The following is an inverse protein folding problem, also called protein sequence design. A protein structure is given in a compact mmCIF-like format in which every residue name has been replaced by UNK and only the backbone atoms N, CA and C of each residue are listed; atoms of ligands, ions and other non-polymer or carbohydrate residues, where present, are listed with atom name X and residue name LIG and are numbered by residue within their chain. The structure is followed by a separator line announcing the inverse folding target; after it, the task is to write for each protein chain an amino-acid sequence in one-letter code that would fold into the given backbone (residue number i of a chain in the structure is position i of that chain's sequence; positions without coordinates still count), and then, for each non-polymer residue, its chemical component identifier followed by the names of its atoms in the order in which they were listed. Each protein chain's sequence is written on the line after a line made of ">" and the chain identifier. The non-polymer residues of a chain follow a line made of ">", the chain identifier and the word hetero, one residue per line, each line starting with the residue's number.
data_IF_577943159379
#
_entry.id   IF_577943159379
#
_cell.length_a   1.000
_cell.length_b   1.000
_cell.length_c   1.000
_cell.angle_alpha   90.00
_cell.angle_beta   90.00
_cell.angle_gamma   90.00
#
_symmetry.space_group_name_H-M   'P 1'
#
loop_
_entity.id
_entity.type
_entity.pdbx_description
1 polymer ?
#
# COMPACT_ATOMS: atom_id res chain seq x y z
N UNK A 1 -16.29 12.91 13.82
CA UNK A 1 -15.72 11.52 13.58
C UNK A 1 -16.37 10.25 12.48
N UNK A 2 -15.40 9.80 11.71
CA UNK A 2 -15.71 8.57 10.92
C UNK A 2 -14.97 7.90 10.32
N UNK A 3 -15.07 6.93 9.89
CA UNK A 3 -13.79 6.28 8.63
C UNK A 3 -13.88 6.89 7.63
N UNK A 4 -12.20 7.00 6.92
CA UNK A 4 -11.61 7.08 5.76
C UNK A 4 -12.32 8.42 5.45
N UNK A 5 -13.15 8.45 4.09
CA UNK A 5 -14.21 9.65 4.10
C UNK A 5 -15.53 10.03 4.11
N UNK A 6 -16.30 9.52 5.51
CA UNK A 6 -17.42 9.60 6.17
C UNK A 6 -17.54 10.77 6.54
N UNK A 7 -16.32 11.72 7.38
CA UNK A 7 -16.49 13.02 7.37
C UNK A 7 -16.85 13.95 6.21
N UNK A 8 -16.31 13.46 5.39
CA UNK A 8 -15.92 14.76 4.04
C UNK A 8 -16.66 14.53 2.91
N UNK A 9 -17.93 13.63 3.26
CA UNK A 9 -19.02 13.13 2.35
C UNK A 9 -18.81 14.50 1.01
N UNK A 10 -19.26 15.65 1.33
CA UNK A 10 -19.40 16.26 0.13
C UNK A 10 -17.98 17.62 0.02
N UNK A 11 -17.11 16.81 0.81
CA UNK A 11 -16.25 17.98 -0.10
C UNK A 11 -15.21 17.46 -0.75
N UNK A 12 -14.39 19.02 -1.38
CA UNK A 12 -13.44 18.45 -2.54
C UNK A 12 -11.81 18.78 -2.03
N UNK A 13 -11.11 18.02 -2.36
CA UNK A 13 -9.77 18.55 -1.79
C UNK A 13 -9.06 18.70 -3.12
N UNK A 14 -7.70 19.77 -3.46
CA UNK A 14 -6.57 19.37 -4.81
C UNK A 14 -5.84 18.43 -4.21
N UNK A 15 -5.31 18.35 -3.13
CA UNK A 15 -4.68 17.14 -2.48
C UNK A 15 -5.18 16.17 -1.52
N UNK A 16 -5.11 14.90 -2.13
CA UNK A 16 -5.31 13.58 -1.13
C UNK A 16 -3.76 13.32 -1.01
N UNK A 17 -3.07 13.06 0.19
CA UNK A 17 -2.41 11.91 0.82
C UNK A 17 -2.74 10.94 1.91
N UNK A 18 -2.48 9.69 1.42
CA UNK A 18 -2.81 8.36 1.82
C UNK A 18 -0.97 8.19 2.98
N UNK A 19 -1.75 7.92 4.07
CA UNK A 19 -0.47 7.43 4.77
C UNK A 19 -0.95 6.27 5.37
N UNK A 20 -1.59 5.55 5.08
CA UNK A 20 -1.74 4.05 5.16
C UNK A 20 -0.87 3.25 5.46
N UNK A 21 -0.17 2.42 6.06
CA UNK A 21 0.41 1.45 5.63
C UNK A 21 -0.40 0.31 6.12
N UNK A 22 -0.43 -0.11 5.00
CA UNK A 22 -0.73 -2.00 4.54
C UNK A 22 0.00 -2.85 4.32
N UNK A 23 0.27 -3.57 5.00
CA UNK A 23 0.70 -5.11 4.55
C UNK A 23 0.12 -5.82 4.87
N UNK A 24 0.38 -7.17 4.46
CA UNK A 24 0.15 -8.41 4.36
C UNK A 24 -0.24 -8.88 6.28
N UNK A 25 -1.34 -8.99 6.59
CA UNK A 25 -1.79 -9.09 8.03
C UNK A 25 -0.77 -10.07 8.67
N UNK A 26 -0.54 -12.03 7.56
CA UNK A 26 0.41 -12.24 8.01
C UNK A 26 1.93 -12.07 8.12
N UNK A 27 2.21 -10.95 7.78
CA UNK A 27 3.64 -10.19 8.15
C UNK A 27 3.67 -9.52 9.58
N UNK A 28 2.30 -8.40 9.09
CA UNK A 28 2.15 -7.59 10.49
C UNK A 28 2.13 -8.58 11.73
N UNK A 29 1.31 -9.54 11.92
CA UNK A 29 1.94 -10.32 13.10
C UNK A 29 2.66 -10.75 13.35
N UNK A 30 3.79 -10.99 13.21
CA UNK A 30 5.15 -11.66 12.48
C UNK A 30 6.08 -10.28 12.82
N UNK A 31 5.86 -8.77 13.07
CA UNK A 31 6.72 -8.09 12.40
C UNK A 31 6.64 -6.72 14.04
N UNK A 32 8.09 -6.84 14.13
CA UNK A 32 8.07 -5.73 15.19
C UNK A 32 7.85 -4.30 15.23
N UNK A 33 7.11 -3.76 14.02
CA UNK A 33 6.45 -2.45 13.82
C UNK A 33 4.97 -2.58 14.10
N UNK A 34 4.51 -3.71 14.27
CA UNK A 34 2.55 -3.70 14.70
C UNK A 34 2.60 -4.45 16.06
N UNK A 35 3.78 -4.56 16.71
CA UNK A 35 3.98 -4.94 18.57
C UNK A 35 2.41 -4.42 19.02
N UNK A 36 0.71 -5.10 19.22
CA UNK A 36 0.36 -4.47 19.91
C UNK A 36 -0.45 -3.44 19.61
N UNK A 37 -0.42 -2.98 18.17
CA UNK A 37 -0.90 -2.31 17.45
C UNK A 37 -2.11 -2.89 16.37
N UNK A 38 -3.36 -2.93 16.33
CA UNK A 38 -4.36 -3.35 15.43
C UNK A 38 -3.73 -3.10 13.90
N UNK A 39 -3.39 -4.50 13.20
CA UNK A 39 -3.68 -3.88 11.94
C UNK A 39 -4.28 -4.87 10.77
N UNK A 40 -6.05 -3.84 10.34
CA UNK A 40 -6.73 -4.47 10.10
C UNK A 40 -6.79 -4.36 8.91
N UNK A 41 -5.86 -4.52 7.82
CA UNK A 41 -5.51 -4.46 6.74
C UNK A 41 -5.64 -5.28 5.51
N UNK A 42 -6.47 -6.55 5.83
CA UNK A 42 -6.75 -7.73 5.31
C UNK A 42 -5.44 -9.11 5.03
N UNK A 43 -5.61 -10.15 4.73
CA UNK A 43 -4.83 -11.32 4.31
C UNK A 43 -3.08 -10.65 3.35
N UNK A 44 -3.91 -9.69 2.49
CA UNK A 44 -2.73 -9.14 1.75
C UNK A 44 -2.32 -7.91 1.82
N UNK A 45 -2.85 -7.11 3.21
CA UNK A 45 -2.55 -5.77 3.48
C UNK A 45 -3.51 -4.84 2.26
N UNK A 46 -4.29 -4.85 1.62
CA UNK A 46 -4.94 -4.05 1.18
C UNK A 46 -6.11 -3.30 1.00
N UNK A 47 -7.39 -4.45 2.35
CA UNK A 47 -8.49 -3.92 2.28
C UNK A 47 -8.90 -2.55 2.35
N UNK A 48 -7.91 -1.99 3.33
CA UNK A 48 -7.66 -0.26 3.61
C UNK A 48 -8.08 0.64 2.20
N UNK A 49 -6.43 0.68 1.81
CA UNK A 49 -6.21 1.21 0.04
C UNK A 49 -6.52 0.78 -0.71
N UNK A 50 -7.63 -0.17 -1.31
CA UNK A 50 -8.55 -0.73 -2.20
C UNK A 50 -9.88 0.20 -2.04
N UNK A 51 -10.12 0.10 -0.68
CA UNK A 51 -11.42 1.35 -0.24
C UNK A 51 -11.21 2.77 -0.68
N UNK A 52 -9.67 3.02 -0.10
CA UNK A 52 -9.17 4.62 -0.38
C UNK A 52 -9.18 4.97 -1.61
N UNK A 53 -8.68 4.01 -2.84
CA UNK A 53 -8.52 4.06 -4.24
C UNK A 53 -9.77 4.14 -4.93
N UNK A 54 -11.00 3.97 -4.80
CA UNK A 54 -12.30 3.53 -5.22
C UNK A 54 -13.06 4.84 -4.78
N UNK A 55 -12.55 5.88 -4.10
CA UNK A 55 -13.52 6.57 -3.51
C UNK A 55 -12.76 8.31 -3.22
N UNK A 56 -11.25 8.03 -3.29
CA UNK A 56 -10.85 9.21 -3.43
C UNK A 56 -11.03 10.28 -4.98
N UNK A 57 -11.11 9.28 -6.02
CA UNK A 57 -11.88 10.33 -7.05
C UNK A 57 -13.20 10.98 -6.68
N UNK A 58 -13.50 10.82 -5.97
CA UNK A 58 -15.40 11.50 -5.51
C UNK A 58 -14.93 12.85 -4.73
N UNK A 59 -13.69 12.70 -4.02
CA UNK A 59 -13.05 13.93 -3.00
C UNK A 59 -12.24 14.58 -3.57
N UNK A 60 -11.49 14.32 -5.06
CA UNK A 60 -10.77 15.04 -5.52
C UNK A 60 -11.87 16.24 -6.18
N UNK A 61 -10.86 17.52 -6.59
CA UNK A 61 -11.25 18.47 -6.87
C UNK A 61 -10.98 17.73 -8.69
N UNK A 62 -11.22 19.28 -10.00
CA UNK A 62 -11.10 18.46 -11.23
C UNK A 62 -9.58 18.32 -11.52
N UNK A 63 -8.73 19.39 -11.15
CA UNK A 63 -7.47 19.04 -11.24
C UNK A 63 -6.31 18.25 -10.31
N UNK A 64 -7.10 18.05 -9.40
CA UNK A 64 -6.48 17.39 -7.80
C UNK A 64 -5.43 16.21 -8.09
N UNK A 65 -4.47 16.16 -6.96
CA UNK A 65 -3.55 15.11 -7.08
C UNK A 65 -4.13 14.26 -5.77
N UNK A 66 -4.00 12.91 -6.16
CA UNK A 66 -3.94 12.13 -4.90
C UNK A 66 -2.34 11.19 -4.95
N UNK A 67 -1.94 10.92 -3.89
CA UNK A 67 -0.72 10.71 -3.82
C UNK A 67 -0.53 9.59 -2.38
N UNK A 68 -0.06 8.69 -2.67
CA UNK A 68 -0.28 6.80 -1.96
C UNK A 68 0.64 6.03 -1.89
N UNK A 69 1.15 5.38 -0.90
CA UNK A 69 2.70 5.01 -0.83
C UNK A 69 1.87 3.07 -1.24
N UNK A 70 2.63 2.37 -2.15
CA UNK A 70 2.80 0.67 -1.98
C UNK A 70 3.85 0.25 -1.87
N UNK A 71 3.75 -0.55 -0.41
CA UNK A 71 5.12 -1.36 0.25
C UNK A 71 4.74 -2.54 -0.49
N UNK A 72 6.24 -3.03 -0.87
CA UNK A 72 6.56 -4.30 -1.07
C UNK A 72 6.05 -5.74 -0.60
N UNK A 73 5.70 -5.63 0.58
CA UNK A 73 4.86 -6.38 1.80
C UNK A 73 3.46 -6.17 1.71
N UNK A 74 2.55 -5.91 0.59
CA UNK A 74 1.60 -6.26 0.09
C UNK A 74 1.80 -6.66 -1.18
N UNK A 75 0.33 -6.66 -1.54
CA UNK A 75 -0.19 -6.63 -3.00
C UNK A 75 -0.28 -5.93 -3.54
N UNK A 76 1.15 -5.81 -4.28
CA UNK A 76 1.10 -4.43 -5.43
C UNK A 76 0.65 -4.53 -6.55
N UNK A 77 0.20 -5.51 -7.14
CA UNK A 77 -0.91 -5.88 -8.31
C UNK A 77 -1.99 -5.61 -7.80
N UNK A 78 -2.79 -6.12 -7.05
CA UNK A 78 -4.37 -5.44 -6.38
C UNK A 78 -4.12 -4.26 -6.79
N UNK A 79 -2.97 -3.22 -5.78
CA UNK A 79 -3.25 -2.04 -5.39
C UNK A 79 -2.96 -1.09 -7.06
N UNK A 80 -2.23 -1.17 -7.46
CA UNK A 80 -1.89 -0.85 -8.79
C UNK A 80 -2.66 -1.00 -10.14
N UNK A 81 -3.29 -2.39 -9.87
CA UNK A 81 -4.52 -2.64 -10.81
C UNK A 81 -6.03 -1.35 -10.17
N UNK A 82 -6.07 -1.81 -8.85
CA UNK A 82 -7.23 -0.86 -8.80
C UNK A 82 -7.44 0.80 -8.74
N UNK A 83 -5.93 1.25 -8.65
CA UNK A 83 -5.33 2.30 -9.00
C UNK A 83 -5.75 3.09 -10.64
N UNK A 84 -5.41 1.44 -11.50
CA UNK A 84 -5.50 2.16 -12.64
C UNK A 84 -6.81 2.08 -13.49
N UNK A 85 -7.66 1.34 -12.28
CA UNK A 85 -9.05 1.46 -12.55
C UNK A 85 -9.84 2.37 -12.44
N UNK A 86 -9.53 3.12 -11.41
CA UNK A 86 -10.41 4.56 -10.60
C UNK A 86 -9.74 6.18 -11.49
N UNK A 87 -8.63 5.68 -11.95
CA UNK A 87 -7.61 6.87 -12.32
C UNK A 87 -7.14 6.81 -13.59
N UNK A 88 -7.30 8.38 -14.14
CA UNK A 88 -6.92 8.45 -15.44
C UNK A 88 -5.47 7.98 -15.86
N UNK A 89 -4.65 8.85 -15.10
CA UNK A 89 -3.19 9.10 -15.09
C UNK A 89 -2.40 8.21 -13.38
N UNK A 90 -1.67 7.11 -13.55
CA UNK A 90 -1.08 6.68 -12.31
C UNK A 90 0.58 7.01 -12.20
N UNK A 91 0.93 7.50 -11.83
CA UNK A 91 2.75 7.59 -12.23
C UNK A 91 3.69 7.22 -10.60
N UNK A 92 4.55 6.22 -10.73
CA UNK A 92 5.82 6.83 -10.16
C UNK A 92 6.62 7.41 -10.03
N UNK A 93 6.10 8.35 -8.75
CA UNK A 93 7.30 9.37 -8.21
C UNK A 93 8.82 9.02 -7.51
N UNK A 94 8.42 8.46 -6.71
CA UNK A 94 9.84 7.43 -5.70
C UNK A 94 9.82 6.18 -5.56
N UNK A 95 10.92 5.85 -5.39
CA UNK A 95 11.42 4.38 -4.56
C UNK A 95 12.51 4.29 -4.13
N UNK A 96 11.88 3.52 -2.79
CA UNK A 96 12.83 3.50 -2.06
C UNK A 96 13.23 2.24 -1.12
N UNK A 97 14.42 1.40 -1.79
CA UNK A 97 14.59 0.35 -1.74
C UNK A 97 15.10 0.40 -0.05
N UNK A 98 15.18 -0.82 0.67
CA UNK A 98 15.93 -0.96 1.82
C UNK A 98 15.90 -2.63 2.50
N UNK A 99 16.90 -3.02 2.75
CA UNK A 99 16.95 -4.19 3.29
C UNK A 99 15.80 -5.30 3.97
N UNK A 100 15.20 -6.51 4.14
CA UNK A 100 14.50 -6.92 4.50
C UNK A 100 15.25 -7.05 6.49
N UNK A 101 14.72 -6.23 7.28
CA UNK A 101 14.43 -6.75 8.55
C UNK A 101 14.76 -8.00 8.84
N UNK A 102 15.70 -8.39 9.66
CA UNK A 102 17.00 -9.17 10.41
C UNK A 102 15.03 -10.69 11.28
N UNK A 103 14.22 -9.70 11.76
CA UNK A 103 13.79 -10.33 12.53
C UNK A 103 11.84 -11.11 11.56
N UNK A 104 12.28 -10.90 9.88
CA UNK A 104 11.36 -10.88 9.07
C UNK A 104 12.46 -12.29 8.46
N UNK A 105 13.66 -12.11 8.28
CA UNK A 105 14.59 -12.96 7.79
C UNK A 105 14.50 -14.78 8.29
N UNK A 106 13.90 -14.52 9.87
CA UNK A 106 13.88 -15.46 10.26
C UNK A 106 12.66 -16.61 9.89
N UNK A 107 11.85 -16.03 9.16
CA UNK A 107 10.22 -16.54 8.49
C UNK A 107 10.75 -16.64 7.09
N UNK A 108 11.78 -16.57 6.45
CA UNK A 108 11.65 -16.81 5.38
C UNK A 108 11.02 -18.10 4.26
N UNK A 109 10.27 -19.06 4.84
CA UNK A 109 9.81 -20.43 4.19
C UNK A 109 8.15 -19.38 4.04
N UNK A 110 7.72 -18.49 4.94
CA UNK A 110 6.34 -17.70 5.11
C UNK A 110 6.82 -17.14 4.17
N UNK A 111 7.36 -15.70 3.80
CA UNK A 111 7.73 -14.88 2.96
C UNK A 111 7.75 -15.75 1.88
N UNK A 112 8.43 -16.59 1.15
CA UNK A 112 8.51 -16.96 0.07
C UNK A 112 7.41 -17.57 -0.72
N UNK A 113 6.55 -18.32 0.54
CA UNK A 113 5.04 -18.91 -0.17
C UNK A 113 4.41 -17.35 -0.38
N UNK A 114 4.13 -16.55 0.68
CA UNK A 114 3.77 -14.83 0.61
C UNK A 114 4.12 -14.33 -1.54
N UNK A 115 5.37 -14.50 -1.22
CA UNK A 115 5.88 -13.55 -2.82
C UNK A 115 5.22 -14.97 -3.92
N UNK A 116 5.09 -16.13 -3.99
CA UNK A 116 4.99 -16.81 -4.60
C UNK A 116 3.73 -16.79 -5.09
N UNK A 117 2.38 -16.22 -3.98
CA UNK A 117 0.70 -16.02 -4.09
C UNK A 117 1.10 -14.79 -4.69
N UNK A 118 1.98 -13.92 -4.92
CA UNK A 118 1.39 -12.97 -5.24
C UNK A 118 1.11 -11.41 -3.49
N UNK A 119 0.85 -12.12 -2.61
CA UNK A 119 0.39 -11.22 -1.50
C UNK A 119 1.47 -10.36 -1.44
N UNK A 120 3.00 -10.33 -1.59
CA UNK A 120 3.77 -9.77 -0.92
C UNK A 120 5.01 -9.72 -2.71
N UNK A 121 5.79 -9.07 -2.64
CA UNK A 121 6.79 -8.86 -3.44
C UNK A 121 8.33 -8.62 -2.85
N UNK A 122 8.76 -9.97 -2.68
CA UNK A 122 10.44 -9.56 -2.48
C UNK A 122 11.59 -10.06 -3.91
N UNK A 123 12.49 -8.99 -4.03
CA UNK A 123 13.96 -8.93 -4.53
C UNK A 123 15.05 -9.60 -4.62
N UNK A 124 15.46 -10.09 -4.55
CA UNK A 124 17.08 -10.29 -4.41
C UNK A 124 18.01 -10.00 -4.87
N UNK A 125 19.23 -8.95 -4.32
CA UNK A 125 20.27 -8.46 -5.46
C UNK A 125 21.39 -8.74 -4.18
N UNK A 126 22.58 -8.97 -5.03
CA UNK A 126 23.75 -9.59 -4.18
C UNK A 126 23.85 -10.03 -2.87
N UNK A 127 22.87 -11.70 -2.76
CA UNK A 127 22.90 -12.41 -1.65
C UNK A 127 22.15 -11.15 -0.61
N UNK A 128 21.15 -10.60 -1.19
CA UNK A 128 20.41 -9.91 -0.33
C UNK A 128 18.71 -10.07 -0.46
N UNK A 129 17.98 -9.93 0.19
CA UNK A 129 16.60 -9.88 0.41
C UNK A 129 16.14 -8.32 0.85
N UNK A 130 15.74 -8.22 -0.63
CA UNK A 130 15.49 -6.38 -0.29
C UNK A 130 13.74 -5.99 -0.68
N UNK A 131 13.01 -5.02 0.28
CA UNK A 131 11.96 -4.59 -0.05
C UNK A 131 11.94 -3.37 -0.19
N UNK A 132 10.92 -2.65 -0.72
CA UNK A 132 10.70 -1.78 -1.11
C UNK A 132 9.13 -0.71 -1.02
N UNK A 133 9.40 0.68 -0.68
CA UNK A 133 8.10 1.31 -0.78
C UNK A 133 8.30 2.17 -2.01
N UNK A 134 7.12 2.54 -2.36
CA UNK A 134 7.36 3.48 -4.32
C UNK A 134 5.55 4.59 -3.52
N UNK A 135 6.02 5.92 -4.19
CA UNK A 135 5.43 6.61 -3.58
C UNK A 135 4.66 6.68 -5.35
N UNK A 136 3.09 6.95 -5.31
CA UNK A 136 2.28 7.34 -6.85
C UNK A 136 1.57 8.02 -6.94
N UNK A 137 1.36 9.18 -8.00
CA UNK A 137 0.76 10.10 -8.02
C UNK A 137 -0.37 9.77 -9.12
N UNK A 138 -1.49 10.16 -8.40
CA UNK A 138 -3.01 9.25 -9.52
C UNK A 138 -3.61 10.91 -9.67
N UNK A 139 -3.80 10.84 -10.79
CA UNK A 139 -5.23 11.54 -11.26
C UNK A 139 -6.51 11.44 -11.81
N UNK A 140 -7.46 12.06 -11.91
CA UNK A 140 -9.08 11.34 -12.27
C UNK A 140 -9.41 12.21 -13.48
N UNK A 141 -8.07 13.26 -14.02
CA UNK A 141 -8.30 13.82 -15.50
C UNK A 141 -6.71 13.72 -15.99
#
# INVERSE_FOLDING_TARGET
>A
CGALFDPWKNEKFDVIMDDISGISQNIASISPWFNGVPCDTGDSGTDLILSILRNAPKHLSEDGYFFFPVLSLSNVDAILKSAKENFVTVELIERQEWPLPKELEEHMPLLKNLSTEGSIRLEERFGMVLCYTEVYLARKI
#
